data_IF_628346320510
#
_entry.id   IF_628346320510
#
_cell.length_a   1.000
_cell.length_b   1.000
_cell.length_c   1.000
_cell.angle_alpha   90.00
_cell.angle_beta   90.00
_cell.angle_gamma   90.00
#
_symmetry.space_group_name_H-M   'P 1'
#
loop_
_entity.id
_entity.type
_entity.pdbx_description
1 polymer ?
#
# COMPACT_ATOMS: atom_id res chain seq x y z
N UNK A 1 33.35 -30.87 9.40
CA UNK A 1 33.29 -29.77 8.04
C UNK A 1 34.05 -28.35 8.90
N UNK A 2 35.11 -27.66 8.76
CA UNK A 2 35.41 -26.60 9.76
C UNK A 2 34.63 -25.45 7.87
N UNK A 3 33.74 -24.65 8.84
CA UNK A 3 33.57 -23.63 8.28
C UNK A 3 34.55 -22.12 8.48
N UNK A 4 35.70 -21.68 7.17
CA UNK A 4 36.33 -20.32 7.63
C UNK A 4 35.90 -19.12 7.91
N UNK A 5 35.84 -18.70 8.82
CA UNK A 5 35.65 -17.15 9.19
C UNK A 5 36.51 -16.20 9.02
N UNK A 6 36.43 -15.63 7.43
CA UNK A 6 37.52 -14.86 6.88
C UNK A 6 37.12 -14.35 5.66
N UNK A 7 36.06 -13.18 5.45
CA UNK A 7 35.43 -12.46 4.16
C UNK A 7 34.89 -11.29 4.54
N UNK A 8 35.25 -10.64 5.73
CA UNK A 8 34.27 -9.31 5.88
C UNK A 8 35.10 -8.21 6.94
N UNK A 9 36.48 -7.66 6.58
CA UNK A 9 37.04 -7.00 7.47
C UNK A 9 38.14 -5.62 6.78
N UNK A 10 37.55 -5.14 5.19
CA UNK A 10 38.40 -4.28 4.43
C UNK A 10 37.17 -3.25 3.79
N UNK A 11 36.68 -2.27 4.39
CA UNK A 11 35.71 -1.30 4.12
C UNK A 11 35.70 -0.12 5.82
N UNK A 12 36.80 0.01 6.06
CA UNK A 12 36.65 1.57 7.04
C UNK A 12 37.99 2.30 6.41
N UNK A 13 38.45 3.38 6.44
CA UNK A 13 38.95 4.18 5.94
C UNK A 13 39.33 4.91 4.83
N UNK A 14 37.95 5.62 3.91
CA UNK A 14 38.74 6.93 3.19
C UNK A 14 37.61 7.86 3.06
N UNK A 15 38.03 9.03 4.43
CA UNK A 15 37.70 10.24 4.02
C UNK A 15 37.98 10.95 2.76
N UNK A 16 37.90 10.81 2.56
CA UNK A 16 38.01 12.01 1.36
C UNK A 16 37.61 12.93 1.78
N UNK A 17 38.20 14.12 1.69
CA UNK A 17 38.35 15.86 1.43
C UNK A 17 37.30 16.48 0.35
N UNK A 18 35.97 17.25 0.75
CA UNK A 18 35.58 17.75 -0.16
C UNK A 18 36.37 18.63 -1.01
N UNK A 19 36.14 18.58 -2.46
CA UNK A 19 36.80 18.99 -3.41
C UNK A 19 35.94 20.18 -3.47
N UNK A 20 36.87 21.63 -3.37
CA UNK A 20 35.91 22.74 -3.44
C UNK A 20 35.78 23.11 -5.03
N UNK A 21 34.09 22.65 -5.54
CA UNK A 21 33.38 23.49 -6.34
C UNK A 21 33.66 24.87 -6.63
N UNK A 22 34.53 25.57 -7.60
CA UNK A 22 34.44 26.77 -8.02
C UNK A 22 33.18 27.24 -9.19
N UNK A 23 31.91 27.95 -8.26
CA UNK A 23 30.80 28.69 -9.21
C UNK A 23 31.29 29.19 -10.13
N UNK A 24 30.79 29.15 -11.41
CA UNK A 24 30.96 30.18 -12.29
C UNK A 24 29.98 31.07 -11.98
N UNK A 25 30.44 32.31 -12.51
CA UNK A 25 29.52 33.47 -12.44
C UNK A 25 28.20 33.86 -12.79
N UNK A 26 27.49 34.61 -11.70
CA UNK A 26 25.87 34.97 -12.11
C UNK A 26 26.54 36.32 -13.19
N UNK A 27 25.97 36.05 -14.91
CA UNK A 27 25.75 36.83 -15.33
C UNK A 27 24.23 37.84 -14.93
N UNK A 28 24.14 38.90 -14.80
CA UNK A 28 23.13 39.79 -15.02
C UNK A 28 22.34 40.25 -16.23
N UNK A 29 20.93 38.83 -16.53
CA UNK A 29 20.16 39.39 -18.02
C UNK A 29 19.39 40.44 -17.32
N UNK A 30 19.11 41.58 -17.86
CA UNK A 30 17.81 42.71 -17.28
C UNK A 30 17.23 42.23 -18.39
N UNK A 31 16.12 41.80 -17.75
CA UNK A 31 14.79 41.85 -18.22
C UNK A 31 13.97 42.85 -18.28
N UNK A 32 13.59 43.47 -18.98
CA UNK A 32 12.52 44.87 -19.00
C UNK A 32 11.04 44.48 -19.36
N UNK A 33 10.50 45.07 -18.16
CA UNK A 33 8.60 45.15 -18.12
C UNK A 33 8.12 45.19 -19.16
N UNK A 34 6.76 44.19 -19.90
CA UNK A 34 5.84 44.77 -19.87
C UNK A 34 4.91 45.57 -19.60
N UNK A 35 4.35 46.97 -20.48
CA UNK A 35 3.68 47.68 -19.68
C UNK A 35 1.98 46.80 -19.87
N UNK A 36 1.24 47.49 -18.25
CA UNK A 36 -0.01 47.59 -18.33
C UNK A 36 -0.87 47.96 -19.64
N UNK A 37 -2.17 47.28 -19.64
CA UNK A 37 -3.01 47.72 -20.87
C UNK A 37 -4.34 47.35 -20.13
N UNK A 38 -5.07 48.06 -19.97
CA UNK A 38 -6.61 47.69 -19.08
C UNK A 38 -6.92 47.99 -20.17
N UNK A 39 -8.22 46.98 -20.12
CA UNK A 39 -9.50 47.33 -20.92
C UNK A 39 -10.41 46.73 -20.27
N UNK A 40 -11.21 47.49 -19.33
CA UNK A 40 -12.20 47.37 -18.90
C UNK A 40 -13.68 46.95 -19.76
N UNK A 41 -14.35 45.85 -18.87
CA UNK A 41 -15.69 45.24 -19.55
C UNK A 41 -16.75 45.90 -18.58
N UNK A 42 -17.40 46.90 -18.46
CA UNK A 42 -18.66 47.13 -18.05
C UNK A 42 -20.01 45.95 -18.47
N UNK A 43 -19.93 45.15 -17.78
CA UNK A 43 -21.16 44.27 -16.95
C UNK A 43 -22.63 45.46 -17.04
N UNK A 44 -23.05 45.63 -17.84
CA UNK A 44 -24.50 46.33 -17.51
C UNK A 44 -25.72 45.53 -16.23
N UNK A 45 -25.45 45.83 -15.30
CA UNK A 45 -26.40 45.43 -14.51
C UNK A 45 -28.02 45.79 -14.64
N UNK A 46 -28.36 45.48 -15.27
CA UNK A 46 -30.10 46.32 -15.54
C UNK A 46 -31.11 45.10 -16.32
N UNK A 47 -31.79 44.51 -15.87
CA UNK A 47 -32.71 43.18 -16.92
C UNK A 47 -32.29 42.21 -16.08
N UNK A 48 -33.08 41.37 -15.34
CA UNK A 48 -34.08 40.93 -15.22
C UNK A 48 -34.55 40.75 -13.79
N UNK A 49 -35.77 41.76 -13.53
CA UNK A 49 -36.82 41.53 -12.55
C UNK A 49 -37.83 40.89 -12.73
N UNK A 50 -38.46 39.97 -12.22
CA UNK A 50 -39.99 39.26 -11.73
C UNK A 50 -40.63 38.27 -13.04
N UNK A 51 -41.24 37.36 -12.83
CA UNK A 51 -41.81 37.09 -11.41
C UNK A 51 -41.79 35.70 -10.87
N UNK A 52 -41.22 35.33 -9.88
CA UNK A 52 -41.75 34.76 -8.85
C UNK A 52 -42.83 34.96 -8.55
N UNK A 53 -43.79 34.15 -8.67
CA UNK A 53 -45.69 33.78 -8.27
C UNK A 53 -46.26 32.47 -9.17
N UNK A 54 -46.16 31.40 -9.30
CA UNK A 54 -47.10 30.53 -9.91
C UNK A 54 -46.24 29.24 -9.75
N UNK A 55 -46.29 28.83 -8.91
CA UNK A 55 -45.78 26.92 -8.97
C UNK A 55 -46.28 27.00 -7.47
N UNK A 56 -47.15 27.02 -6.64
CA UNK A 56 -47.13 26.81 -4.99
C UNK A 56 -48.61 25.33 -4.52
N UNK A 57 -48.78 24.98 -5.78
CA UNK A 57 -50.47 24.39 -5.95
C UNK A 57 -50.85 22.87 -6.51
N UNK A 58 -48.92 22.26 -6.95
CA UNK A 58 -49.39 20.86 -6.88
C UNK A 58 -47.68 20.27 -6.98
N UNK A 59 -47.25 20.81 -5.38
CA UNK A 59 -46.01 20.33 -5.20
C UNK A 59 -46.02 19.33 -3.84
N UNK A 60 -47.18 18.76 -3.15
CA UNK A 60 -46.76 18.15 -2.04
C UNK A 60 -47.07 16.38 -2.10
N UNK A 61 -47.28 16.01 -3.39
CA UNK A 61 -47.17 14.41 -3.44
C UNK A 61 -45.86 13.90 -4.00
N UNK A 62 -44.74 14.35 -4.37
CA UNK A 62 -43.62 13.75 -4.58
C UNK A 62 -42.51 14.02 -4.17
N UNK A 63 -42.07 14.69 -2.77
CA UNK A 63 -41.47 14.85 -2.03
C UNK A 63 -41.09 13.24 -1.08
N UNK A 64 -42.27 12.87 -0.79
CA UNK A 64 -42.11 11.31 0.01
C UNK A 64 -41.16 10.67 -0.42
N UNK A 65 -40.61 10.75 -1.71
CA UNK A 65 -40.51 9.13 -2.23
C UNK A 65 -38.67 9.08 -2.31
N UNK A 66 -37.92 10.46 -1.94
CA UNK A 66 -37.03 10.63 -1.84
C UNK A 66 -36.07 10.24 -0.36
N UNK A 67 -36.83 9.62 0.67
CA UNK A 67 -36.59 9.27 1.68
C UNK A 67 -36.11 7.62 2.24
N UNK A 68 -37.09 7.04 0.88
CA UNK A 68 -36.74 5.51 0.98
C UNK A 68 -35.65 5.45 -0.06
N UNK A 69 -34.77 5.83 -0.04
CA UNK A 69 -33.33 5.22 -0.74
C UNK A 69 -33.13 4.24 0.43
N UNK A 70 -32.96 2.94 -0.03
CA UNK A 70 -32.81 1.60 0.94
C UNK A 70 -30.92 2.30 1.05
N UNK A 71 -31.19 2.27 2.38
CA UNK A 71 -29.97 3.22 3.16
C UNK A 71 -29.05 2.75 2.54
N UNK A 72 -27.96 3.25 1.93
CA UNK A 72 -26.48 2.91 1.33
C UNK A 72 -25.59 2.32 2.66
N UNK A 73 -25.80 0.82 3.15
CA UNK A 73 -25.03 0.72 3.98
C UNK A 73 -23.67 1.34 4.06
N UNK A 74 -23.35 1.88 4.18
CA UNK A 74 -22.05 2.68 4.71
C UNK A 74 -21.54 1.19 5.89
N UNK A 75 -20.72 0.65 5.07
CA UNK A 75 -20.21 -0.66 5.98
C UNK A 75 -19.16 0.35 7.16
N UNK A 76 -19.38 0.46 8.41
CA UNK A 76 -18.96 1.20 9.01
C UNK A 76 -17.52 0.08 9.52
N UNK A 77 -16.59 0.29 8.79
CA UNK A 77 -15.45 0.08 8.72
C UNK A 77 -14.51 1.22 10.09
N UNK A 78 -14.95 2.33 10.30
CA UNK A 78 -15.41 2.62 11.56
C UNK A 78 -15.48 1.87 12.88
N UNK A 79 -16.02 0.55 13.27
CA UNK A 79 -16.11 -0.27 13.96
C UNK A 79 -14.64 -0.76 14.09
N UNK A 80 -13.86 -1.11 13.07
CA UNK A 80 -12.38 -1.28 13.35
C UNK A 80 -11.80 0.03 14.16
N UNK A 81 -11.77 1.20 13.83
CA UNK A 81 -11.09 2.14 14.17
C UNK A 81 -11.53 2.41 15.86
N UNK A 82 -12.53 2.13 16.15
CA UNK A 82 -12.76 2.84 17.58
C UNK A 82 -12.52 1.87 19.07
N UNK A 83 -11.97 0.86 18.77
CA UNK A 83 -10.98 -0.10 19.64
C UNK A 83 -9.78 0.51 19.87
N UNK A 84 -9.41 1.97 20.28
CA UNK A 84 -8.38 2.21 20.93
C UNK A 84 -7.57 1.20 21.80
N UNK A 85 -7.30 0.54 21.97
CA UNK A 85 -6.70 0.01 23.03
C UNK A 85 -4.88 0.20 22.71
N UNK A 86 -4.19 0.39 23.79
CA UNK A 86 -3.15 0.16 24.10
C UNK A 86 -1.85 1.56 23.20
N UNK A 87 -2.58 2.96 23.11
CA UNK A 87 -1.55 3.50 22.66
C UNK A 87 -1.02 3.28 20.78
N UNK A 88 -1.68 1.93 20.28
CA UNK A 88 -1.43 2.22 19.37
C UNK A 88 -2.42 2.94 17.94
N UNK A 89 -1.85 3.93 17.51
CA UNK A 89 -2.30 4.62 16.24
C UNK A 89 -3.52 3.56 15.57
N UNK A 90 -4.06 4.10 14.71
CA UNK A 90 -4.95 3.12 13.74
C UNK A 90 -4.26 3.72 12.72
N UNK A 91 -4.12 2.76 11.52
CA UNK A 91 -3.87 3.44 10.07
C UNK A 91 -5.12 4.46 9.04
N UNK A 92 -4.29 5.09 8.85
CA UNK A 92 -5.04 5.98 7.55
C UNK A 92 -5.51 5.49 6.38
N UNK A 93 -7.19 4.96 6.49
CA UNK A 93 -7.54 4.06 5.28
C UNK A 93 -8.06 5.12 3.91
N UNK A 94 -7.99 4.54 2.99
CA UNK A 94 -8.91 5.02 1.94
C UNK A 94 -9.70 3.79 1.76
N UNK A 95 -10.52 4.15 0.41
CA UNK A 95 -11.35 2.95 -0.16
C UNK A 95 -11.53 3.03 -1.26
N UNK A 96 -11.03 1.86 -2.15
CA UNK A 96 -11.28 1.87 -3.60
C UNK A 96 -12.52 0.89 -4.03
N UNK A 97 -12.94 1.61 -4.71
CA UNK A 97 -14.05 1.10 -5.40
C UNK A 97 -14.32 -0.53 -5.78
N UNK A 98 -15.32 -1.15 -5.59
CA UNK A 98 -15.13 -2.25 -6.79
C UNK A 98 -14.89 -2.03 -8.57
N UNK A 99 -15.24 -2.62 -9.34
CA UNK A 99 -15.06 -2.48 -10.62
C UNK A 99 -13.61 -2.88 -11.49
N UNK A 100 -13.93 -2.32 -12.66
CA UNK A 100 -13.13 -2.83 -13.70
C UNK A 100 -12.50 -1.24 -13.94
N UNK A 101 -10.96 -1.85 -13.80
CA UNK A 101 -9.80 -0.66 -14.30
C UNK A 101 -8.85 -0.63 -15.13
N UNK A 102 -8.92 0.04 -16.28
CA UNK A 102 -8.34 0.13 -17.45
C UNK A 102 -6.67 0.23 -17.06
N UNK A 103 -6.00 -0.10 -17.54
CA UNK A 103 -4.05 0.24 -17.22
C UNK A 103 -4.05 1.44 -18.45
N UNK A 104 -4.10 2.32 -18.20
CA UNK A 104 -3.81 3.65 -18.95
C UNK A 104 -1.95 3.67 -19.56
N UNK A 105 -2.90 3.27 -21.13
CA UNK A 105 -1.52 2.93 -22.33
C UNK A 105 -0.59 4.24 -21.84
N UNK A 106 -1.15 5.70 -22.13
CA UNK A 106 -0.57 6.45 -22.11
C UNK A 106 -0.18 7.93 -20.94
N UNK A 107 -0.35 6.79 -19.97
CA UNK A 107 0.60 7.27 -18.92
C UNK A 107 1.66 7.87 -18.18
N UNK A 108 2.47 9.19 -18.53
CA UNK A 108 4.07 8.78 -18.47
C UNK A 108 4.39 8.41 -16.59
N UNK A 109 3.08 8.99 -16.26
CA UNK A 109 3.06 8.68 -14.29
C UNK A 109 3.29 6.96 -13.84
N UNK A 110 2.09 6.31 -14.66
CA UNK A 110 2.07 5.22 -14.25
C UNK A 110 2.39 4.15 -15.08
N UNK A 111 2.75 4.16 -16.66
CA UNK A 111 3.15 3.45 -17.76
C UNK A 111 4.92 2.76 -17.00
N UNK A 112 5.53 3.15 -16.31
CA UNK A 112 6.92 2.47 -15.48
C UNK A 112 6.34 1.65 -14.40
N UNK A 113 5.37 1.76 -13.71
CA UNK A 113 4.88 0.19 -13.09
C UNK A 113 3.96 -0.20 -13.82
N UNK A 114 3.20 0.22 -14.64
CA UNK A 114 2.27 -0.52 -15.24
C UNK A 114 2.65 -1.86 -16.21
N UNK A 115 3.85 -1.28 -16.67
CA UNK A 115 3.97 -1.97 -18.01
C UNK A 115 4.46 -3.79 -18.24
N UNK A 116 4.40 -4.10 -16.66
CA UNK A 116 4.41 -5.23 -16.90
C UNK A 116 3.49 -6.10 -16.09
N UNK A 117 2.00 -5.97 -16.09
CA UNK A 117 0.88 -6.33 -16.20
C UNK A 117 0.66 -7.04 -17.17
N UNK A 118 0.30 -8.22 -17.49
CA UNK A 118 -0.21 -8.99 -18.50
C UNK A 118 -1.92 -9.34 -18.64
N UNK A 119 -2.30 -8.38 -18.15
CA UNK A 119 -3.88 -8.01 -17.57
C UNK A 119 -4.25 -6.23 -18.76
N UNK A 120 -4.58 -5.97 -19.50
CA UNK A 120 -5.57 -4.94 -19.96
C UNK A 120 -5.87 -4.31 -19.09
N UNK A 121 -7.03 -5.22 -18.08
CA UNK A 121 -7.95 -4.44 -17.41
C UNK A 121 -7.75 -5.50 -15.54
N UNK A 122 -7.93 -4.55 -14.50
CA UNK A 122 -7.78 -5.27 -13.26
C UNK A 122 -9.15 -5.04 -12.58
N UNK A 123 -9.86 -6.33 -12.39
CA UNK A 123 -10.92 -6.57 -11.73
C UNK A 123 -11.01 -6.44 -10.39
N UNK A 124 -12.12 -5.60 -9.26
CA UNK A 124 -12.25 -5.45 -7.89
C UNK A 124 -13.24 -6.04 -7.93
N UNK A 125 -13.59 -7.03 -7.21
CA UNK A 125 -14.97 -7.95 -7.17
C UNK A 125 -15.47 -6.73 -6.10
N UNK A 126 -14.77 -6.35 -5.10
CA UNK A 126 -15.57 -6.26 -3.76
C UNK A 126 -14.53 -4.64 -3.50
N UNK A 127 -15.37 -3.71 -2.83
CA UNK A 127 -14.61 -2.38 -2.56
C UNK A 127 -13.03 -3.13 -1.84
N UNK A 128 -12.13 -2.32 -1.99
CA UNK A 128 -11.08 -2.59 -1.15
C UNK A 128 -10.40 -1.17 -0.22
N UNK A 129 -10.28 -1.68 0.77
CA UNK A 129 -9.57 -0.59 1.93
C UNK A 129 -8.73 -0.27 2.07
N UNK A 130 -7.68 0.24 1.83
CA UNK A 130 -6.28 -0.14 1.73
C UNK A 130 -5.92 1.21 2.49
N UNK A 131 -4.09 0.99 3.28
CA UNK A 131 -3.95 2.09 3.98
C UNK A 131 -2.41 2.92 2.90
N UNK A 132 -3.88 4.58 3.01
CA UNK A 132 -3.26 5.59 2.25
C UNK A 132 -1.53 5.79 2.22
N UNK A 133 -0.69 4.88 2.93
CA UNK A 133 0.85 5.28 3.22
C UNK A 133 1.40 3.95 3.69
N UNK A 134 2.19 3.57 3.66
CA UNK A 134 3.38 2.66 4.38
C UNK A 134 3.54 2.38 5.81
N UNK A 135 3.10 1.14 6.49
CA UNK A 135 3.29 1.26 8.06
C UNK A 135 4.40 1.77 8.79
N UNK A 136 4.23 2.40 9.40
CA UNK A 136 5.21 3.60 10.17
C UNK A 136 6.14 2.88 11.14
N UNK A 137 6.84 3.08 11.31
CA UNK A 137 8.15 2.74 12.39
C UNK A 137 7.89 2.41 13.44
N UNK A 138 7.12 3.40 14.23
CA UNK A 138 6.51 3.34 15.68
C UNK A 138 6.02 2.06 15.85
N UNK A 139 4.84 2.12 15.31
CA UNK A 139 3.86 1.19 14.85
C UNK A 139 4.64 -0.26 14.84
N UNK A 140 5.45 -0.16 13.88
CA UNK A 140 6.50 -1.63 14.15
C UNK A 140 7.11 -2.03 15.13
N UNK A 141 7.31 -0.97 15.81
CA UNK A 141 8.32 -0.80 17.57
C UNK A 141 7.14 -1.57 17.99
N UNK A 142 6.64 -1.47 18.36
CA UNK A 142 5.42 -2.38 18.88
C UNK A 142 5.38 -3.94 18.74
N UNK A 143 5.04 -4.07 17.49
CA UNK A 143 5.55 -5.45 17.31
C UNK A 143 6.64 -6.19 18.09
N UNK A 144 7.32 -5.69 17.48
CA UNK A 144 9.16 -5.70 17.64
C UNK A 144 9.00 -6.31 19.34
N UNK A 145 8.62 -5.39 20.14
CA UNK A 145 8.74 -5.11 21.39
C UNK A 145 7.63 -6.76 22.28
N UNK A 146 6.56 -6.59 21.10
CA UNK A 146 5.83 -8.42 22.38
C UNK A 146 6.50 -9.51 21.14
N UNK A 147 7.46 -9.29 20.42
CA UNK A 147 8.02 -10.45 20.34
C UNK A 147 9.62 -10.46 20.97
N UNK A 148 10.13 -9.42 21.09
CA UNK A 148 11.21 -9.75 22.21
C UNK A 148 10.42 -10.48 23.65
N UNK A 149 9.31 -9.88 23.86
CA UNK A 149 8.89 -10.48 25.49
C UNK A 149 8.12 -11.61 25.18
N UNK A 150 8.34 -12.59 24.14
CA UNK A 150 7.87 -13.97 24.08
C UNK A 150 9.52 -14.71 24.80
N UNK A 151 8.83 -15.65 25.97
CA UNK A 151 9.09 -16.31 26.77
C UNK A 151 10.02 -17.54 26.40
N UNK A 152 9.65 -18.13 24.93
CA UNK A 152 10.45 -19.61 24.51
C UNK A 152 11.42 -18.63 23.67
N UNK A 153 12.51 -19.06 24.14
CA UNK A 153 13.93 -18.56 22.88
C UNK A 153 13.42 -18.54 21.93
N UNK A 154 13.70 -19.96 21.46
CA UNK A 154 13.71 -20.63 20.33
C UNK A 154 12.36 -19.68 18.85
N UNK A 155 10.99 -19.61 19.81
CA UNK A 155 10.58 -19.13 18.66
C UNK A 155 10.77 -17.39 18.81
N UNK A 156 10.90 -17.30 19.66
CA UNK A 156 11.58 -15.65 19.63
C UNK A 156 12.73 -15.29 18.93
N UNK A 157 13.25 -16.11 19.02
CA UNK A 157 14.66 -16.06 17.61
C UNK A 157 14.35 -16.16 16.72
N UNK A 158 13.13 -17.05 16.20
CA UNK A 158 12.88 -17.66 14.76
C UNK A 158 11.81 -16.15 14.41
N UNK A 159 11.17 -15.61 15.24
CA UNK A 159 10.41 -14.61 14.41
C UNK A 159 11.45 -13.23 14.51
N UNK A 160 12.64 -13.04 15.15
CA UNK A 160 13.21 -11.93 14.98
C UNK A 160 14.14 -12.20 13.62
N UNK A 161 14.38 -13.48 13.30
CA UNK A 161 14.81 -14.17 12.13
C UNK A 161 13.89 -13.66 10.45
N UNK A 162 12.98 -13.78 10.76
CA UNK A 162 11.37 -13.30 10.10
C UNK A 162 11.26 -12.11 9.60
N UNK A 163 11.73 -11.01 10.65
CA UNK A 163 11.32 -9.67 10.60
C UNK A 163 12.85 -9.38 9.99
N UNK A 164 13.66 -9.72 10.02
CA UNK A 164 14.91 -9.24 9.09
C UNK A 164 15.60 -8.40 10.38
N UNK A 165 17.16 -8.06 9.31
CA UNK A 165 18.24 -7.70 10.17
C UNK A 165 18.52 -6.29 10.44
N UNK A 166 17.54 -5.31 9.72
CA UNK A 166 18.00 -4.18 9.50
C UNK A 166 16.53 -2.89 9.66
N UNK A 167 15.62 -3.72 10.13
CA UNK A 167 14.32 -3.04 10.30
C UNK A 167 14.48 -1.26 11.05
N UNK A 168 15.61 -1.23 11.87
CA UNK A 168 15.61 -0.44 12.46
C UNK A 168 16.31 0.93 11.88
N UNK A 169 16.98 0.36 10.74
CA UNK A 169 17.88 1.14 9.97
C UNK A 169 16.83 2.11 9.05
N UNK A 170 16.65 2.81 9.64
CA UNK A 170 15.87 4.08 8.47
C UNK A 170 16.99 5.36 9.03
N UNK A 171 17.19 6.47 7.83
CA UNK A 171 17.93 7.27 7.95
C UNK A 171 17.00 8.25 8.63
N UNK A 172 17.49 9.13 9.31
CA UNK A 172 16.87 9.70 10.57
C UNK A 172 15.44 10.58 10.52
N UNK A 173 15.23 10.57 8.94
CA UNK A 173 14.32 11.45 8.46
C UNK A 173 13.27 10.72 8.20
N UNK A 174 13.16 8.92 7.59
CA UNK A 174 11.74 8.43 7.24
C UNK A 174 11.47 7.37 8.83
N UNK A 175 9.93 7.93 8.63
CA UNK A 175 8.66 7.71 9.89
C UNK A 175 8.35 5.84 9.65
N UNK A 176 8.76 5.23 7.80
CA UNK A 176 8.12 4.75 7.14
C UNK A 176 9.02 3.58 7.32
N UNK A 177 8.30 2.25 7.93
CA UNK A 177 9.26 0.43 8.28
C UNK A 177 9.82 -0.19 6.96
N UNK A 178 10.97 -0.25 6.49
CA UNK A 178 11.26 -0.94 5.95
C UNK A 178 12.45 -1.84 5.83
N UNK A 179 13.10 -2.51 4.96
CA UNK A 179 13.81 -3.44 5.23
C UNK A 179 13.62 -5.12 5.92
N UNK A 180 12.31 -4.78 5.85
CA UNK A 180 11.50 -6.39 6.36
C UNK A 180 11.54 -7.77 5.16
N UNK A 181 11.77 -8.53 5.51
CA UNK A 181 11.16 -9.67 5.08
C UNK A 181 9.62 -9.69 5.13
N UNK A 182 9.20 -10.64 3.88
CA UNK A 182 8.13 -10.50 3.50
C UNK A 182 7.43 -11.28 4.36
N UNK A 183 7.92 -12.60 5.07
CA UNK A 183 7.43 -13.04 5.99
C UNK A 183 7.21 -12.39 7.60
N UNK A 184 8.31 -11.29 7.75
CA UNK A 184 8.20 -10.29 8.34
C UNK A 184 6.85 -9.40 8.39
N UNK A 185 6.33 -8.75 7.48
CA UNK A 185 5.50 -8.44 6.96
C UNK A 185 4.38 -9.03 7.39
N UNK A 186 4.06 -9.94 6.49
CA UNK A 186 2.71 -11.00 7.06
C UNK A 186 2.29 -11.30 8.43
N UNK A 187 3.45 -11.62 9.20
CA UNK A 187 3.63 -11.94 10.86
C UNK A 187 2.93 -10.88 11.30
N UNK A 188 3.49 -9.12 10.50
CA UNK A 188 2.78 -7.68 11.21
C UNK A 188 1.76 -7.94 11.06
N UNK A 189 0.85 -8.38 10.06
CA UNK A 189 -0.68 -8.33 9.63
C UNK A 189 -1.09 -8.98 10.76
N UNK A 190 -0.59 -10.30 10.78
CA UNK A 190 -1.29 -11.64 11.69
C UNK A 190 -1.46 -10.34 13.22
N UNK A 191 -0.56 -10.02 13.45
CA UNK A 191 -0.10 -9.64 14.90
C UNK A 191 -1.44 -8.31 15.24
N UNK A 192 -1.17 -7.64 14.16
CA UNK A 192 -2.40 -6.49 14.18
C UNK A 192 -3.50 -7.10 13.88
N UNK A 193 -3.92 -7.72 13.36
CA UNK A 193 -5.19 -7.75 12.90
C UNK A 193 -5.66 -8.76 14.55
N UNK A 194 -5.19 -9.53 15.41
CA UNK A 194 -5.29 -10.12 16.10
C UNK A 194 -5.18 -9.10 17.78
N UNK A 195 -4.71 -7.38 17.07
CA UNK A 195 -4.75 -6.56 18.12
C UNK A 195 -6.46 -5.58 17.86
N UNK A 196 -6.60 -5.67 17.27
CA UNK A 196 -7.71 -4.50 16.08
C UNK A 196 -8.76 -5.32 16.28
N UNK A 197 -8.90 -6.32 16.46
CA UNK A 197 -10.14 -7.75 16.16
C UNK A 197 -10.32 -7.25 14.87
N UNK A 198 -10.19 -6.66 13.60
CA UNK A 198 -9.78 -6.80 12.08
C UNK A 198 -9.32 -7.39 11.38
N UNK A 199 -9.51 -7.69 10.63
CA UNK A 199 -8.55 -8.96 9.50
C UNK A 199 -7.68 -7.87 8.34
N UNK A 200 -6.47 -7.51 9.01
CA UNK A 200 -5.47 -7.04 7.87
C UNK A 200 -4.80 -8.28 7.21
N UNK A 201 -3.82 -7.87 6.27
CA UNK A 201 -3.36 -8.17 5.17
C UNK A 201 -2.35 -7.16 4.22
N UNK A 202 -1.65 -8.23 3.62
CA UNK A 202 -0.73 -7.18 2.47
C UNK A 202 -1.83 -7.03 1.47
N UNK A 203 -1.79 -6.06 0.37
CA UNK A 203 -2.29 -6.04 -0.58
C UNK A 203 -1.88 -6.94 -1.92
N UNK A 204 -3.05 -7.84 -2.74
CA UNK A 204 -2.27 -8.16 -3.93
C UNK A 204 -1.44 -7.19 -5.24
N UNK A 205 -1.01 -7.67 -5.99
CA UNK A 205 -0.53 -7.00 -7.08
C UNK A 205 -1.43 -6.54 -7.62
N UNK A 206 -2.44 -7.16 -8.55
CA UNK A 206 -4.30 -6.57 -8.72
C UNK A 206 -4.66 -5.38 -7.64
N UNK A 207 -4.64 -5.48 -6.44
CA UNK A 207 -5.58 -4.61 -5.48
C UNK A 207 -4.40 -3.63 -5.59
N UNK A 208 -3.10 -3.48 -5.58
CA UNK A 208 -2.33 -2.22 -5.70
C UNK A 208 -2.43 -1.81 -6.56
N UNK A 209 -2.45 -1.95 -7.86
CA UNK A 209 -2.52 -1.48 -9.16
C UNK A 209 -3.99 -1.15 -9.53
N UNK A 210 -4.87 -1.72 -9.15
CA UNK A 210 -6.27 -1.02 -9.23
C UNK A 210 -6.60 0.42 -8.20
N UNK A 211 -5.27 0.45 -7.00
CA UNK A 211 -5.55 1.47 -6.13
C UNK A 211 -5.01 2.77 -6.73
N UNK A 212 -3.87 2.43 -7.38
CA UNK A 212 -2.80 3.14 -8.16
C UNK A 212 -3.46 3.87 -9.60
N UNK A 213 -4.61 3.02 -9.99
CA UNK A 213 -5.43 3.43 -11.23
C UNK A 213 -6.28 4.56 -10.97
N UNK A 214 -7.02 3.72 -10.08
CA UNK A 214 -8.05 4.87 -9.07
C UNK A 214 -7.82 6.19 -8.54
N UNK A 215 -6.33 6.70 -7.85
CA UNK A 215 -6.52 7.43 -7.55
C UNK A 215 -5.63 8.37 -8.65
N UNK A 216 -5.17 8.19 -9.63
CA UNK A 216 -4.46 8.73 -10.71
C UNK A 216 -5.61 9.56 -11.52
N UNK A 217 -7.17 8.68 -11.70
CA UNK A 217 -8.27 9.18 -11.99
C UNK A 217 -8.70 10.87 -11.57
N UNK A 218 -8.99 10.56 -10.24
CA UNK A 218 -8.88 11.30 -9.37
C UNK A 218 -8.03 12.34 -9.22
N UNK A 219 -7.10 12.36 -8.71
CA UNK A 219 -5.76 13.37 -9.12
C UNK A 219 -6.08 14.04 -10.32
N UNK A 220 -6.31 13.30 -11.42
CA UNK A 220 -6.07 13.99 -12.88
C UNK A 220 -7.82 15.03 -12.99
N UNK A 221 -8.51 14.57 -12.16
CA UNK A 221 -9.83 15.41 -12.28
C UNK A 221 -9.84 16.76 -11.46
N UNK A 222 -8.85 16.42 -10.22
CA UNK A 222 -9.06 17.49 -9.37
C UNK A 222 -8.11 18.96 -9.61
N UNK A 223 -7.21 18.52 -11.10
CA UNK A 223 -5.98 19.43 -11.00
C UNK A 223 -6.00 20.05 -12.54
N UNK A 224 -6.25 21.26 -12.45
CA UNK A 224 -5.67 21.84 -14.16
C UNK A 224 -4.35 21.60 -14.35
N UNK A 225 -3.54 20.26 -13.83
CA UNK A 225 -2.18 19.77 -14.38
C UNK A 225 -1.01 19.52 -13.62
N UNK A 226 -1.00 20.57 -12.46
CA UNK A 226 -0.16 20.07 -11.41
C UNK A 226 0.12 18.96 -10.50
N UNK A 227 0.44 18.02 -10.57
CA UNK A 227 0.71 16.85 -9.60
C UNK A 227 0.74 17.64 -8.27
N UNK A 228 -0.13 16.72 -7.46
CA UNK A 228 -0.12 16.90 -5.79
C UNK A 228 1.34 15.94 -4.91
N UNK A 229 2.20 17.07 -5.11
CA UNK A 229 3.93 16.84 -4.88
C UNK A 229 3.70 15.95 -3.40
N UNK A 230 2.54 15.77 -2.76
CA UNK A 230 2.64 14.99 -1.30
C UNK A 230 1.11 14.08 -1.22
N UNK A 231 0.89 13.76 -1.97
CA UNK A 231 -0.38 13.22 -2.76
C UNK A 231 -0.62 11.81 -2.43
N UNK A 232 -1.92 11.08 -2.12
CA UNK A 232 -1.62 9.62 -1.86
C UNK A 232 -1.16 8.79 -2.91
N UNK A 233 -1.32 9.21 -4.05
CA UNK A 233 -0.79 8.14 -5.52
C UNK A 233 0.94 8.62 -5.02
N UNK A 234 1.42 9.70 -4.84
CA UNK A 234 2.67 9.69 -4.70
C UNK A 234 3.04 8.46 -3.81
N UNK A 235 2.78 8.89 -2.33
CA UNK A 235 2.73 7.63 -1.54
C UNK A 235 2.66 6.12 -2.12
N UNK A 236 1.59 6.12 -2.85
CA UNK A 236 1.39 4.69 -3.76
C UNK A 236 2.74 3.88 -4.31
N UNK A 237 3.54 4.84 -5.45
CA UNK A 237 3.97 4.67 -6.60
C UNK A 237 5.57 4.94 -5.83
N UNK A 238 5.81 6.06 -4.75
CA UNK A 238 7.74 6.10 -4.57
C UNK A 238 7.48 6.15 -3.13
N UNK A 239 8.94 5.84 -2.43
CA UNK A 239 8.76 5.61 -1.11
C UNK A 239 9.73 4.14 -0.70
N UNK A 240 9.32 3.41 -0.18
CA UNK A 240 9.84 2.16 0.24
C UNK A 240 9.22 1.20 -1.27
N UNK A 241 9.71 0.18 -1.54
CA UNK A 241 9.50 -0.97 -2.18
C UNK A 241 8.38 -1.52 -1.57
N UNK A 242 6.74 -1.92 -1.72
CA UNK A 242 6.30 -2.94 -0.75
C UNK A 242 5.85 -4.27 -1.27
N UNK A 243 5.60 -5.14 -0.29
CA UNK A 243 5.39 -6.45 -0.06
C UNK A 243 4.12 -6.65 0.01
N UNK A 244 4.03 -7.33 -1.22
CA UNK A 244 2.23 -8.30 -1.90
C UNK A 244 2.18 -9.42 -1.75
N UNK A 245 0.96 -9.92 -1.54
CA UNK A 245 0.61 -11.25 -1.50
C UNK A 245 0.41 -11.89 -2.60
N UNK A 246 1.16 -11.09 -3.37
CA UNK A 246 1.07 -11.99 -5.27
C UNK A 246 2.79 -12.81 -5.26
N UNK A 247 2.16 -13.98 -4.81
CA UNK A 247 3.47 -14.68 -5.31
C UNK A 247 3.77 -15.04 -6.72
N UNK A 248 5.15 -14.48 -7.20
CA UNK A 248 6.15 -15.17 -8.50
C UNK A 248 6.91 -16.41 -8.55
N UNK A 249 7.69 -16.86 -9.56
CA UNK A 249 8.45 -17.64 -9.43
C UNK A 249 9.41 -18.09 -8.61
N UNK A 250 9.88 -16.65 -8.09
CA UNK A 250 10.95 -16.70 -6.65
C UNK A 250 10.63 -16.26 -5.53
N UNK A 251 9.35 -16.28 -5.41
CA UNK A 251 8.70 -15.72 -4.12
C UNK A 251 7.87 -14.79 -3.85
N UNK A 252 7.67 -13.08 -3.82
CA UNK A 252 6.93 -12.92 -3.91
C UNK A 252 6.94 -11.11 -4.82
N UNK A 253 5.84 -10.45 -5.46
CA UNK A 253 6.44 -9.44 -5.68
C UNK A 253 6.88 -8.19 -4.92
N UNK A 254 7.56 -7.11 -4.97
CA UNK A 254 7.67 -6.15 -4.67
C UNK A 254 7.27 -5.12 -5.52
N UNK A 255 6.14 -4.05 -5.38
CA UNK A 255 5.26 -3.08 -5.72
C UNK A 255 6.32 -1.38 -5.56
N UNK A 256 5.70 -0.50 -6.58
CA UNK A 256 6.36 0.76 -6.34
C UNK A 256 7.92 1.02 -6.62
N UNK A 257 8.22 1.79 -6.44
CA UNK A 257 9.88 2.52 -6.49
C UNK A 257 10.53 2.87 -5.58
N UNK A 258 11.91 2.85 -5.41
CA UNK A 258 12.76 3.14 -4.25
C UNK A 258 13.00 4.56 -5.03
N UNK A 259 12.65 5.44 -3.80
CA UNK A 259 13.17 6.97 -3.90
C UNK A 259 14.35 6.90 -3.30
N UNK A 260 15.26 6.40 -2.48
CA UNK A 260 16.32 5.90 -1.93
C UNK A 260 16.97 5.67 -1.91
N UNK A 261 17.44 4.63 -3.56
CA UNK A 261 18.01 4.47 -4.01
C UNK A 261 19.31 5.02 -4.91
N UNK A 262 20.40 4.97 -4.76
CA UNK A 262 20.88 5.87 -5.64
C UNK A 262 21.13 5.58 -7.38
N UNK A 263 20.65 4.58 -7.31
CA UNK A 263 20.49 3.62 -8.51
C UNK A 263 19.53 4.36 -9.26
N UNK A 264 19.50 4.11 -10.56
CA UNK A 264 18.57 4.97 -11.61
C UNK A 264 16.96 3.55 -11.65
N UNK A 265 16.53 4.53 -10.82
CA UNK A 265 15.29 3.43 -10.37
C UNK A 265 14.48 3.07 -11.56
N UNK A 266 14.44 1.06 -11.82
CA UNK A 266 13.87 1.15 -13.18
C UNK A 266 12.65 0.81 -12.92
N UNK A 267 11.85 1.49 -11.60
CA UNK A 267 10.23 1.43 -11.25
C UNK A 267 9.99 0.29 -11.93
N UNK A 268 10.61 -1.23 -12.15
CA UNK A 268 9.49 -2.35 -12.22
C UNK A 268 9.35 -2.71 -11.06
N UNK A 269 8.13 -3.93 -11.17
CA UNK A 269 7.92 -4.87 -10.21
C UNK A 269 9.12 -5.98 -9.89
N UNK A 270 9.32 -6.68 -9.00
CA UNK A 270 10.41 -6.92 -8.94
C UNK A 270 10.47 -8.49 -7.82
N UNK A 271 10.32 -9.90 -8.22
CA UNK A 271 10.12 -11.02 -7.69
C UNK A 271 11.21 -10.95 -7.20
N UNK A 272 11.09 -10.94 -5.26
CA UNK A 272 12.23 -11.11 -4.78
C UNK A 272 11.65 -12.58 -3.82
N UNK A 273 12.89 -13.18 -2.82
CA UNK A 273 12.66 -14.62 -2.21
C UNK A 273 12.03 -13.79 -0.74
N UNK A 274 10.82 -13.87 -0.42
CA UNK A 274 10.50 -14.43 0.83
C UNK A 274 11.21 -13.90 1.86
N UNK A 275 12.48 -14.24 2.16
CA UNK A 275 13.82 -14.03 2.57
C UNK A 275 14.54 -12.80 2.93
N UNK A 276 14.34 -12.23 1.67
CA UNK A 276 15.52 -11.01 1.19
C UNK A 276 14.54 -9.88 2.11
N UNK A 277 15.28 -9.18 3.42
CA UNK A 277 14.73 -8.01 4.03
C UNK A 277 14.76 -6.63 3.43
N UNK A 278 14.19 -6.41 2.53
CA UNK A 278 14.19 -5.22 1.58
C UNK A 278 12.99 -4.38 1.48
N UNK A 279 11.93 -5.07 1.39
CA UNK A 279 10.59 -4.25 1.37
C UNK A 279 10.05 -3.29 2.86
N UNK A 280 9.31 -2.19 2.83
CA UNK A 280 8.28 -1.69 3.40
C UNK A 280 6.82 -2.50 3.20
N UNK A 281 5.95 -2.41 3.46
CA UNK A 281 4.60 -2.47 3.27
C UNK A 281 3.29 -1.77 3.68
N UNK A 282 1.71 -2.06 3.19
CA UNK A 282 0.92 -1.42 3.73
C UNK A 282 0.11 -2.38 4.04
N UNK A 283 -1.29 -2.06 4.76
CA UNK A 283 -2.14 -3.34 5.27
C UNK A 283 -3.36 -2.80 4.27
N UNK A 284 -4.08 -3.99 4.20
CA UNK A 284 -5.63 -4.11 3.55
C UNK A 284 -6.38 -4.51 4.60
N UNK A 285 -7.63 -3.48 4.99
CA UNK A 285 -8.17 -4.02 5.41
C UNK A 285 -9.37 -5.14 4.87
N UNK A 286 -9.79 -6.36 5.55
CA UNK A 286 -10.34 -7.13 4.76
C UNK A 286 -12.30 -6.68 5.21
N UNK A 287 -13.01 -6.44 4.36
CA UNK A 287 -14.48 -5.46 4.32
C UNK A 287 -14.81 -7.43 5.03
N UNK A 288 -15.25 -8.27 4.86
CA UNK A 288 -15.71 -9.56 5.39
C UNK A 288 -14.79 -9.55 7.36
N UNK A 289 -14.24 -9.03 7.67
CA UNK A 289 -14.00 -9.18 8.86
C UNK A 289 -14.56 -7.98 9.43
N UNK A 290 -15.59 -7.19 9.05
CA UNK A 290 -16.54 -6.16 9.77
C UNK A 290 -17.47 -7.21 10.48
N UNK A 291 -18.00 -7.10 11.94
CA UNK A 291 -19.00 -7.82 12.03
C UNK A 291 -20.02 -6.89 11.86
N UNK A 292 -21.00 -7.71 11.08
CA UNK A 292 -22.58 -7.28 10.57
C UNK A 292 -22.76 -6.26 12.33
N UNK A 293 -23.20 -4.91 12.20
CA UNK A 293 -23.59 -4.31 13.41
C UNK A 293 -25.10 -4.89 13.92
N UNK A 294 -25.54 -5.31 13.10
CA UNK A 294 -27.13 -6.69 13.25
C UNK A 294 -26.41 -7.76 14.23
N UNK A 295 -25.01 -8.29 14.20
CA UNK A 295 -24.79 -9.52 15.00
C UNK A 295 -23.92 -8.59 16.77
N UNK A 296 -23.84 -7.77 16.72
CA UNK A 296 -23.51 -7.34 17.60
C UNK A 296 -24.63 -6.66 18.83
N UNK A 297 -26.06 -6.64 18.63
CA UNK A 297 -27.00 -6.96 19.32
C UNK A 297 -27.09 -8.08 19.84
N UNK A 298 -26.56 -8.59 20.98
CA UNK A 298 -27.33 -9.72 22.20
C UNK A 298 -28.66 -8.96 22.04
N UNK A 299 -29.75 -9.87 22.37
CA UNK A 299 -30.63 -9.65 22.64
C UNK A 299 -31.27 -9.55 24.49
N UNK A 300 -29.67 -9.95 24.96
CA UNK A 300 -29.71 -9.90 26.18
C UNK A 300 -29.20 -9.02 26.81
N UNK A 301 -28.60 -8.26 26.27
CA UNK A 301 -27.54 -6.85 26.97
C UNK A 301 -26.47 -7.00 27.23
N UNK A 302 -25.92 -8.21 27.70
CA UNK A 302 -24.94 -8.31 28.26
C UNK A 302 -23.68 -8.49 27.61
N UNK A 303 -22.68 -6.99 27.58
CA UNK A 303 -21.67 -6.85 27.27
C UNK A 303 -20.77 -7.49 26.41
N UNK A 304 -20.43 -7.65 25.45
CA UNK A 304 -19.38 -8.79 25.05
C UNK A 304 -18.15 -8.78 25.57
N UNK A 305 -18.10 -9.86 26.45
CA UNK A 305 -16.92 -10.23 26.92
C UNK A 305 -16.27 -10.63 25.86
N UNK A 306 -14.72 -10.23 25.19
CA UNK A 306 -14.16 -10.24 24.30
C UNK A 306 -13.56 -11.78 24.56
N UNK A 307 -14.37 -12.52 23.75
CA UNK A 307 -13.81 -14.23 23.92
C UNK A 307 -12.67 -14.46 23.28
N UNK A 308 -12.16 -14.84 23.80
CA UNK A 308 -10.33 -15.32 23.56
C UNK A 308 -10.47 -16.30 22.21
N UNK A 309 -10.61 -15.49 21.27
CA UNK A 309 -10.57 -16.31 19.72
C UNK A 309 -9.34 -16.95 19.87
N UNK A 310 -9.24 -18.22 20.10
CA UNK A 310 -8.79 -19.40 19.78
C UNK A 310 -9.05 -19.59 18.24
N UNK A 311 -8.18 -18.64 17.74
CA UNK A 311 -8.04 -18.86 16.24
C UNK A 311 -6.73 -20.07 16.52
N UNK A 312 -7.41 -21.15 16.29
CA UNK A 312 -6.56 -22.43 15.81
C UNK A 312 -6.16 -21.75 14.63
N UNK A 313 -4.73 -22.33 14.78
CA UNK A 313 -3.60 -22.29 13.13
C UNK A 313 -3.80 -22.96 12.05
N UNK A 314 -5.11 -22.10 11.46
CA UNK A 314 -5.61 -22.50 10.16
C UNK A 314 -5.90 -21.59 9.04
N UNK A 315 -4.24 -20.76 9.17
CA UNK A 315 -3.61 -20.66 7.86
C UNK A 315 -3.14 -21.74 7.19
N UNK A 316 -3.61 -23.10 6.94
CA UNK A 316 -3.01 -24.04 5.87
C UNK A 316 -2.45 -22.90 4.90
N UNK A 317 -1.45 -22.37 5.25
CA UNK A 317 -1.26 -21.74 3.85
C UNK A 317 -1.14 -22.83 2.42
N UNK A 318 -1.52 -22.75 1.61
CA UNK A 318 -2.10 -23.72 0.57
C UNK A 318 -0.40 -24.30 0.10
N UNK A 319 -0.29 -25.50 0.49
CA UNK A 319 0.94 -25.93 -0.03
C UNK A 319 0.43 -26.15 -1.79
N UNK A 320 0.31 -25.01 -2.47
CA UNK A 320 0.02 -24.77 -3.37
C UNK A 320 1.26 -25.97 -4.24
N UNK A 321 1.29 -26.33 -4.96
CA UNK A 321 2.70 -26.83 -5.62
C UNK A 321 3.24 -25.80 -6.12
N UNK A 322 4.22 -25.53 -6.21
CA UNK A 322 4.98 -24.69 -7.19
C UNK A 322 5.18 -24.68 -8.53
N UNK A 323 4.58 -24.06 -9.45
CA UNK A 323 4.57 -24.65 -10.73
C UNK A 323 6.09 -24.63 -11.40
N UNK A 324 6.45 -25.28 -11.81
CA UNK A 324 7.96 -25.73 -11.63
C UNK A 324 8.27 -27.16 -12.15
N UNK A 325 8.06 -28.35 -11.60
CA UNK A 325 8.66 -29.28 -12.09
C UNK A 325 8.36 -30.16 -12.96
N UNK A 326 8.42 -29.32 -14.18
CA UNK A 326 8.88 -29.74 -15.38
C UNK A 326 9.51 -31.32 -15.60
N UNK A 327 9.15 -32.75 -15.33
CA UNK A 327 9.34 -34.11 -15.75
C UNK A 327 10.82 -34.01 -16.27
N UNK A 328 12.01 -34.28 -15.80
CA UNK A 328 13.14 -34.34 -16.49
C UNK A 328 13.01 -35.94 -17.44
N UNK A 329 12.98 -35.79 -18.81
CA UNK A 329 12.86 -37.05 -19.58
C UNK A 329 14.25 -38.01 -18.94
N UNK A 330 13.73 -38.93 -18.63
CA UNK A 330 14.61 -39.94 -18.30
C UNK A 330 15.93 -40.18 -19.44
N UNK A 331 16.95 -40.65 -18.42
CA UNK A 331 17.86 -40.70 -19.04
C UNK A 331 18.16 -41.52 -20.02
N UNK A 332 18.57 -41.64 -21.30
CA UNK A 332 18.83 -42.74 -22.72
C UNK A 332 19.87 -43.43 -22.24
N UNK A 333 19.26 -44.65 -21.78
CA UNK A 333 20.61 -45.44 -21.59
C UNK A 333 21.50 -46.21 -22.65
N UNK A 334 22.93 -46.45 -22.26
CA UNK A 334 24.21 -46.63 -22.99
C UNK A 334 24.04 -47.66 -24.19
N UNK A 335 23.76 -47.09 -25.59
CA UNK A 335 24.23 -48.14 -26.47
C UNK A 335 25.26 -48.69 -26.35
N UNK A 336 25.60 -50.06 -26.28
CA UNK A 336 26.62 -50.81 -26.01
C UNK A 336 27.31 -51.12 -27.47
N UNK A 337 28.67 -51.57 -27.88
CA UNK A 337 29.16 -51.28 -29.13
C UNK A 337 29.22 -52.60 -29.76
N UNK A 338 28.39 -52.78 -30.65
CA UNK A 338 28.52 -54.22 -31.43
C UNK A 338 29.82 -54.47 -31.91
N UNK A 339 30.36 -55.86 -31.82
CA UNK A 339 31.70 -56.53 -32.47
C UNK A 339 31.25 -56.51 -33.93
#
# INVERSE_FOLDING_TARGET
MKYSKGFFNRLENRKRKPAAVRRPGASKSKVASPSSSETGRRFGLKDLMLPLMFLVALGCGWGFLWLLQPGNPQISWQACLEHQSDGVSYPTLIEIPSGTYEIPQNSPLLTPFMQFHDKPNIVLERPLILQNREVDLERFKHYVQEVENIQDPDERQKRKLRIGNHWENNDVQDSLVRHLSWEGAVDFTQWFSKKTGCNYRLPTREEWAAAVIHLNQDAQAEINGAIDPEGVIKNLLFGTREWSLTSCADGYYLLGGDDWTASADDRKEVCMSAMLAMGGFRLVLDPSSIPDPKDQTDPRGTAFKGSSLKMDAALSLDKTPLPGESSRPASAEPVQPVQ
#
